data_IF_592596243453
#
_entry.id   IF_592596243453
#
_cell.length_a   1.000
_cell.length_b   1.000
_cell.length_c   1.000
_cell.angle_alpha   90.00
_cell.angle_beta   90.00
_cell.angle_gamma   90.00
#
_symmetry.space_group_name_H-M   'P 1'
#
loop_
_entity.id
_entity.type
_entity.pdbx_description
1 polymer ?
#
# COMPACT_ATOMS: atom_id res chain seq x y z
N UNK A 1 -7.53 13.48 20.66
CA UNK A 1 -6.70 12.09 20.73
C UNK A 1 -5.89 11.84 19.06
N UNK A 2 -4.76 12.01 18.92
CA UNK A 2 -3.58 11.66 17.83
C UNK A 2 -3.85 11.07 16.85
N UNK A 3 -3.59 11.83 15.97
CA UNK A 3 -3.81 10.41 14.49
C UNK A 3 -2.68 9.72 15.11
N UNK A 4 -3.06 8.53 14.25
CA UNK A 4 -2.17 7.37 14.07
C UNK A 4 -1.53 7.63 12.89
N UNK A 5 -0.18 7.07 12.94
CA UNK A 5 0.49 6.46 11.17
C UNK A 5 0.19 5.45 11.09
N UNK A 6 0.85 4.59 9.89
CA UNK A 6 0.10 3.37 9.20
C UNK A 6 1.09 3.56 7.45
N UNK A 7 2.31 2.67 7.72
CA UNK A 7 3.17 2.32 6.38
C UNK A 7 3.49 1.09 6.98
N UNK A 8 2.90 0.09 5.40
CA UNK A 8 4.29 -1.23 5.68
C UNK A 8 4.47 -1.19 4.19
N UNK A 9 5.53 -1.04 4.35
CA UNK A 9 6.76 -1.35 3.59
C UNK A 9 7.23 -3.09 3.21
N UNK A 10 7.35 -2.77 1.78
CA UNK A 10 7.53 -4.59 1.25
C UNK A 10 8.31 -5.54 1.74
N UNK A 11 9.17 -4.98 2.83
CA UNK A 11 10.26 -5.73 3.56
C UNK A 11 9.81 -5.29 5.51
N UNK A 12 8.86 -4.60 5.96
CA UNK A 12 8.76 -4.58 6.61
C UNK A 12 7.94 -5.72 7.61
N UNK A 13 8.70 -5.74 8.90
CA UNK A 13 7.94 -6.14 9.73
C UNK A 13 6.76 -5.71 10.18
N UNK A 14 6.21 -6.76 10.82
CA UNK A 14 4.41 -6.71 11.55
C UNK A 14 4.89 -5.00 12.53
N UNK A 15 3.99 -4.40 12.86
CA UNK A 15 4.35 -2.86 13.92
C UNK A 15 5.82 -2.53 13.32
N UNK A 16 5.64 -1.63 12.30
CA UNK A 16 7.40 -1.32 11.88
C UNK A 16 7.10 0.33 12.92
N UNK A 17 8.56 1.21 12.96
CA UNK A 17 8.29 2.03 13.84
C UNK A 17 7.64 3.21 13.30
N UNK A 18 7.21 2.94 12.43
CA UNK A 18 5.97 4.48 11.21
C UNK A 18 4.70 3.72 11.77
N UNK A 19 4.08 2.60 12.21
CA UNK A 19 2.52 1.99 12.91
C UNK A 19 2.62 2.36 13.76
N UNK A 20 1.32 3.10 14.64
CA UNK A 20 0.56 3.51 15.64
C UNK A 20 -0.04 2.18 16.45
N UNK A 21 -0.21 1.27 15.21
CA UNK A 21 -1.43 0.09 15.38
C UNK A 21 -1.01 -0.81 16.66
N UNK A 22 -1.91 -1.13 17.59
CA UNK A 22 -1.42 -1.95 18.32
C UNK A 22 -0.92 -3.05 18.40
N UNK A 23 -0.33 -4.02 19.33
CA UNK A 23 0.05 -5.37 18.65
C UNK A 23 -0.78 -6.42 18.73
N UNK A 24 -1.08 -7.13 18.16
CA UNK A 24 -1.98 -8.34 17.50
C UNK A 24 -2.89 -7.72 16.86
N UNK A 25 -3.34 -6.46 16.59
CA UNK A 25 -4.39 -6.29 15.45
C UNK A 25 -4.04 -6.52 14.19
N UNK A 26 -2.74 -6.78 13.51
CA UNK A 26 -2.60 -7.29 12.44
C UNK A 26 -1.99 -8.85 12.32
N UNK A 27 -2.28 -9.36 11.45
CA UNK A 27 -1.59 -10.76 11.26
C UNK A 27 -1.43 -10.68 9.61
N UNK A 28 -0.33 -11.03 9.52
CA UNK A 28 0.03 -11.71 8.38
C UNK A 28 -0.09 -12.62 7.68
N UNK A 29 -0.68 -13.04 6.80
CA UNK A 29 -1.33 -14.78 6.27
C UNK A 29 -0.11 -15.16 4.85
N UNK A 30 0.27 -16.63 4.93
CA UNK A 30 0.81 -17.31 4.22
C UNK A 30 0.28 -17.38 2.73
N UNK A 31 1.43 -16.80 1.56
CA UNK A 31 0.40 -16.48 0.02
C UNK A 31 1.03 -17.99 -0.10
N UNK A 32 -0.22 -18.15 -1.20
CA UNK A 32 -0.12 -19.86 -1.90
C UNK A 32 0.91 -19.36 -3.26
N UNK A 33 2.02 -20.41 -3.16
CA UNK A 33 2.96 -20.49 -4.15
C UNK A 33 2.96 -19.63 -5.64
N UNK A 34 1.22 -20.08 -6.31
CA UNK A 34 0.79 -19.89 -7.04
C UNK A 34 0.75 -18.44 -7.15
N UNK A 35 0.66 -17.62 -6.34
CA UNK A 35 -0.24 -16.09 -5.99
C UNK A 35 1.04 -15.29 -5.99
N UNK A 36 2.19 -15.66 -5.30
CA UNK A 36 3.47 -14.77 -5.13
C UNK A 36 4.43 -14.30 -6.11
N UNK A 37 3.81 -14.03 -7.27
CA UNK A 37 4.28 -13.38 -8.70
C UNK A 37 3.21 -12.34 -8.91
N UNK A 38 1.87 -12.52 -7.85
CA UNK A 38 1.00 -11.03 -7.96
C UNK A 38 0.35 -10.42 -7.06
N UNK A 39 0.67 -11.39 -5.55
CA UNK A 39 0.59 -10.87 -4.61
C UNK A 39 1.59 -10.70 -3.70
N UNK A 40 1.71 -9.51 -2.70
CA UNK A 40 2.77 -8.75 -2.49
C UNK A 40 2.74 -9.32 -0.69
N UNK A 41 1.40 -9.15 -0.33
CA UNK A 41 1.15 -9.47 1.04
C UNK A 41 -0.22 -9.74 1.29
N UNK A 42 -0.73 -10.76 2.26
CA UNK A 42 -2.12 -11.32 2.86
C UNK A 42 -2.09 -10.62 4.23
N UNK A 43 -2.93 -9.93 4.93
CA UNK A 43 -3.15 -8.99 5.83
C UNK A 43 -4.18 -9.08 6.43
N UNK A 44 -4.59 -9.77 7.62
CA UNK A 44 -5.58 -9.74 8.44
C UNK A 44 -5.35 -8.44 9.30
N UNK A 45 -6.82 -8.01 9.87
CA UNK A 45 -6.38 -6.83 10.85
C UNK A 45 -7.59 -7.03 11.59
N UNK A 46 -7.50 -6.84 12.72
CA UNK A 46 -9.07 -6.93 13.82
C UNK A 46 -8.75 -5.73 15.24
N UNK A 47 -9.57 -5.20 15.05
CA UNK A 47 -9.42 -3.90 16.16
C UNK A 47 -10.68 -3.44 16.98
N UNK A 48 -10.99 -3.31 17.89
CA UNK A 48 -12.34 -2.76 18.71
C UNK A 48 -11.93 -1.85 19.51
N UNK A 49 -13.07 -0.92 19.35
CA UNK A 49 -12.95 0.64 19.84
C UNK A 49 -13.96 1.14 20.82
N UNK A 50 -13.31 1.47 21.60
CA UNK A 50 -14.60 1.92 22.87
C UNK A 50 -15.91 2.44 22.36
N UNK A 51 -17.58 2.41 22.81
CA UNK A 51 -18.16 2.96 22.11
C UNK A 51 -18.19 4.78 22.06
N UNK A 52 -18.34 5.27 20.64
CA UNK A 52 -18.45 6.51 20.42
C UNK A 52 -16.93 7.15 20.10
N UNK A 53 -15.51 5.83 20.18
CA UNK A 53 -14.68 6.79 20.38
C UNK A 53 -14.37 6.20 18.42
N UNK A 54 -13.82 7.76 18.20
CA UNK A 54 -13.44 7.35 16.80
C UNK A 54 -11.81 7.79 16.47
N UNK A 55 -11.58 6.47 15.81
CA UNK A 55 -9.60 6.63 15.58
C UNK A 55 -8.96 7.23 14.08
N UNK A 56 -8.46 8.03 14.03
CA UNK A 56 -8.03 8.64 12.88
C UNK A 56 -6.78 8.38 12.42
N UNK A 57 -6.44 7.20 11.34
CA UNK A 57 -5.13 6.55 10.85
C UNK A 57 -4.80 7.27 9.88
N UNK A 58 -3.23 8.19 9.54
CA UNK A 58 -3.07 8.38 8.49
C UNK A 58 -1.97 7.39 7.63
N UNK A 59 -2.91 6.91 6.49
CA UNK A 59 -1.81 5.33 5.55
C UNK A 59 -1.03 5.82 4.64
N UNK A 60 0.05 5.75 4.81
CA UNK A 60 0.88 6.25 4.21
C UNK A 60 1.29 5.59 2.89
N UNK A 61 1.30 5.90 1.38
CA UNK A 61 1.27 5.90 0.43
C UNK A 61 2.44 4.55 -0.02
N UNK A 62 2.43 3.36 0.01
CA UNK A 62 3.03 2.79 -0.88
C UNK A 62 3.05 2.29 -2.35
N UNK A 63 2.29 2.66 -2.90
CA UNK A 63 1.94 2.52 -4.46
C UNK A 63 1.26 1.43 -4.66
N UNK A 64 0.84 0.45 -3.52
CA UNK A 64 -0.07 -0.81 -3.78
C UNK A 64 -1.23 -0.39 -4.06
N UNK A 65 -1.62 -1.37 -5.19
CA UNK A 65 -2.99 -1.20 -5.29
C UNK A 65 -3.15 -2.17 -4.03
N UNK A 66 -4.84 -2.27 -3.51
CA UNK A 66 -5.29 -3.42 -2.77
C UNK A 66 -6.44 -3.66 -3.22
N UNK A 67 -6.96 -5.14 -2.72
CA UNK A 67 -8.63 -5.66 -2.30
C UNK A 67 -8.66 -5.50 -1.11
N UNK A 68 -9.63 -5.30 -0.53
CA UNK A 68 -10.09 -4.76 0.95
C UNK A 68 -11.33 -5.54 1.23
N UNK A 69 -11.54 -6.54 2.08
CA UNK A 69 -12.92 -7.52 2.51
C UNK A 69 -13.02 -6.72 3.84
N UNK A 70 -14.04 -6.18 4.21
CA UNK A 70 -14.27 -5.61 5.58
C UNK A 70 -15.58 -6.51 6.03
N UNK A 71 -15.38 -7.43 7.66
CA UNK A 71 -16.15 -8.13 8.20
C UNK A 71 -17.13 -7.42 8.95
N UNK A 72 -16.41 -6.66 9.87
CA UNK A 72 -16.87 -5.68 10.79
C UNK A 72 -17.30 -4.20 10.06
N UNK A 73 -17.11 -3.01 11.02
CA UNK A 73 -17.41 -1.87 10.31
C UNK A 73 -16.35 -1.62 9.64
N UNK A 74 -16.65 -0.74 8.26
CA UNK A 74 -15.96 -0.56 7.26
C UNK A 74 -15.26 0.50 7.46
N UNK A 75 -13.69 0.83 7.49
CA UNK A 75 -13.25 1.92 7.58
C UNK A 75 -13.55 3.38 6.55
N UNK A 76 -13.45 4.77 7.34
CA UNK A 76 -14.34 5.71 6.08
C UNK A 76 -12.99 6.63 5.40
N UNK A 77 -13.13 6.73 4.23
CA UNK A 77 -11.95 7.28 3.87
C UNK A 77 -12.03 8.73 3.54
N UNK A 78 -11.63 9.74 3.62
CA UNK A 78 -11.72 11.54 3.21
C UNK A 78 -13.40 11.63 3.11
N UNK A 79 -14.29 11.48 4.21
CA UNK A 79 -15.45 11.82 4.29
C UNK A 79 -16.32 10.86 3.26
N UNK A 80 -15.79 10.00 2.30
CA UNK A 80 -16.16 8.75 2.09
C UNK A 80 -16.23 7.88 2.64
N UNK A 81 -17.51 7.28 2.68
CA UNK A 81 -17.85 5.77 3.84
C UNK A 81 -17.35 4.49 2.76
N UNK A 82 -16.69 3.63 3.98
CA UNK A 82 -16.08 2.72 3.68
C UNK A 82 -16.70 1.65 3.44
N UNK A 83 -16.46 0.75 2.23
CA UNK A 83 -17.34 -0.28 1.29
C UNK A 83 -17.33 -1.64 1.92
N UNK A 84 -17.90 -2.63 2.14
CA UNK A 84 -18.00 -3.65 2.91
C UNK A 84 -16.44 -4.56 1.90
N UNK A 85 -16.71 -4.41 0.75
CA UNK A 85 -15.72 -4.85 -0.66
C UNK A 85 -15.15 -3.87 -1.41
N UNK A 86 -13.62 -3.37 -1.34
CA UNK A 86 -13.48 -2.48 -1.97
C UNK A 86 -11.90 -3.12 -3.11
N UNK A 87 -11.62 -2.32 -3.83
CA UNK A 87 -10.27 -2.28 -5.06
C UNK A 87 -9.91 -0.52 -4.47
N UNK A 88 -8.62 -0.70 -4.15
CA UNK A 88 -8.00 0.64 -3.95
C UNK A 88 -6.87 0.97 -4.89
N UNK A 89 -7.11 1.50 -5.21
CA UNK A 89 -6.10 1.93 -6.75
C UNK A 89 -4.31 2.38 -6.13
N UNK A 90 -3.84 2.78 -6.65
CA UNK A 90 -2.32 2.90 -6.41
C UNK A 90 -2.65 4.37 -6.01
N UNK A 91 -2.03 5.28 -5.45
CA UNK A 91 -1.80 6.11 -4.49
C UNK A 91 -0.27 6.55 -4.63
N UNK A 92 -0.34 7.86 -4.69
CA UNK A 92 1.27 8.31 -4.61
C UNK A 92 0.73 10.08 -3.27
N UNK A 93 -0.49 10.24 -2.96
CA UNK A 93 -0.86 10.57 -1.71
C UNK A 93 -0.77 10.21 -0.32
N UNK A 94 -1.02 10.40 1.05
CA UNK A 94 -1.54 9.92 2.47
C UNK A 94 -3.24 9.88 2.70
N UNK A 95 -3.64 8.68 2.60
CA UNK A 95 -5.19 9.12 3.20
C UNK A 95 -5.26 9.19 4.67
N UNK A 96 -6.52 9.75 4.99
CA UNK A 96 -6.83 9.48 6.53
C UNK A 96 -8.26 8.69 6.36
N UNK A 97 -7.71 7.46 7.35
CA UNK A 97 -9.05 6.58 7.35
C UNK A 97 -9.87 7.03 8.90
N UNK A 98 -10.75 6.87 9.12
CA UNK A 98 -11.51 6.80 10.06
C UNK A 98 -12.06 5.53 11.13
N UNK A 99 -11.94 5.42 11.67
CA UNK A 99 -12.39 4.01 12.48
C UNK A 99 -13.12 4.13 13.67
N UNK A 100 -14.30 3.31 13.56
CA UNK A 100 -15.55 3.29 14.92
C UNK A 100 -15.71 1.76 15.25
N UNK A 101 -15.78 1.60 16.21
CA UNK A 101 -16.83 0.08 16.88
C UNK A 101 -15.79 -1.05 16.31
N UNK A 102 -16.04 -1.80 15.41
CA UNK A 102 -15.47 -2.92 15.67
C UNK A 102 -14.70 -3.38 13.73
N UNK A 103 -13.71 -2.90 13.65
CA UNK A 103 -13.31 -2.42 12.67
C UNK A 103 -12.17 -4.00 11.95
N UNK A 104 -12.93 -5.14 11.24
CA UNK A 104 -12.01 -6.64 11.15
C UNK A 104 -12.23 -6.75 9.74
N UNK A 105 -11.07 -6.78 9.09
CA UNK A 105 -11.07 -7.55 7.42
C UNK A 105 -9.74 -7.92 7.14
N UNK A 106 -9.81 -8.28 5.49
CA UNK A 106 -8.67 -8.92 4.78
C UNK A 106 -8.31 -7.97 4.07
N UNK A 107 -7.05 -7.61 3.91
CA UNK A 107 -6.43 -6.71 2.90
C UNK A 107 -5.32 -7.79 2.05
N UNK A 108 -5.44 -7.32 0.39
CA UNK A 108 -4.51 -8.34 -0.32
C UNK A 108 -4.01 -6.96 -0.83
N UNK A 109 -2.52 -6.79 -0.65
CA UNK A 109 -1.80 -6.17 -1.67
C UNK A 109 -1.25 -6.51 -2.82
N UNK A 110 -1.65 -5.86 -4.02
CA UNK A 110 -0.88 -6.64 -5.21
C UNK A 110 0.48 -5.85 -5.98
N UNK A 111 1.09 -6.66 -6.14
CA UNK A 111 2.06 -6.70 -6.86
C UNK A 111 1.95 -5.71 -8.39
N UNK A 112 2.79 -4.77 -8.46
CA UNK A 112 2.55 -4.34 -9.50
C UNK A 112 2.77 -5.29 -11.45
N UNK A 113 1.72 -4.90 -11.92
CA UNK A 113 1.51 -5.33 -13.10
C UNK A 113 0.12 -6.42 -12.69
N UNK A 114 -0.34 -6.65 -11.78
CA UNK A 114 -1.00 -7.60 -11.13
C UNK A 114 -2.33 -7.30 -11.67
N UNK A 115 -2.34 -5.88 -11.65
CA UNK A 115 -4.13 -5.54 -11.54
C UNK A 115 -4.85 -6.59 -12.98
N UNK A 116 -4.41 -6.28 -14.22
CA UNK A 116 -4.89 -6.62 -14.91
C UNK A 116 -5.36 -8.33 -15.26
N UNK A 117 -4.65 -8.99 -14.82
CA UNK A 117 -4.74 -10.56 -14.59
C UNK A 117 -5.84 -10.92 -13.25
N UNK A 118 -6.01 -9.88 -11.75
CA UNK A 118 -6.66 -10.23 -10.82
C UNK A 118 -8.29 -9.05 -10.60
N UNK A 119 -8.23 -8.49 -11.33
CA UNK A 119 -8.99 -7.33 -11.64
C UNK A 119 -9.80 -7.08 -12.86
N UNK A 120 -9.29 -7.49 -13.26
CA UNK A 120 -9.80 -7.62 -14.89
C UNK A 120 -9.92 -6.45 -15.89
N UNK A 121 -9.00 -5.20 -15.43
CA UNK A 121 -8.92 -3.59 -15.63
C UNK A 121 -6.99 -3.30 -15.43
N UNK A 122 -6.84 -2.56 -16.62
CA UNK A 122 -5.30 -1.81 -16.10
C UNK A 122 -5.57 -1.32 -14.78
N UNK A 123 -4.40 -0.62 -14.51
CA UNK A 123 -4.34 -0.54 -12.75
C UNK A 123 -4.42 1.22 -13.07
N UNK A 124 -4.11 1.39 -14.63
CA UNK A 124 -4.59 3.03 -14.38
C UNK A 124 -6.16 3.07 -14.52
N UNK A 125 -6.98 2.67 -14.41
CA UNK A 125 -8.30 2.90 -14.55
C UNK A 125 -8.94 3.19 -12.89
N UNK A 126 -8.22 2.82 -12.06
CA UNK A 126 -8.60 2.33 -11.02
C UNK A 126 -7.79 3.76 -10.00
N UNK A 127 -6.53 3.66 -10.29
CA UNK A 127 -5.41 4.95 -10.12
C UNK A 127 -6.03 5.83 -9.20
N UNK A 128 -5.78 6.18 -8.29
CA UNK A 128 -5.92 7.49 -7.16
C UNK A 128 -7.96 7.75 -6.88
N UNK A 129 -8.24 5.88 -7.27
CA UNK A 129 -9.85 5.85 -6.32
C UNK A 129 -10.05 4.50 -5.79
N UNK A 130 -10.81 4.33 -4.76
CA UNK A 130 -11.40 3.24 -4.37
C UNK A 130 -12.79 3.23 -4.81
N UNK A 131 -13.41 1.75 -5.32
CA UNK A 131 -14.38 1.48 -5.88
C UNK A 131 -14.39 -0.02 -5.70
N UNK A 132 -15.87 0.00 -5.37
CA UNK A 132 -16.86 -1.61 -5.25
C UNK A 132 -15.87 -2.12 -5.80
N UNK A 133 -15.91 -3.59 -5.15
CA UNK A 133 -14.98 -4.94 -5.92
C UNK A 133 -15.91 -5.05 -6.90
N UNK A 134 -17.40 -5.26 -6.97
CA UNK A 134 -17.91 -6.03 -7.81
C UNK A 134 -18.48 -4.70 -9.07
N UNK A 135 -17.90 -3.45 -9.33
CA UNK A 135 -18.12 -3.48 -10.31
C UNK A 135 -16.70 -3.67 -11.45
N UNK A 136 -15.93 -4.79 -10.79
CA UNK A 136 -14.57 -5.07 -11.43
C UNK A 136 -15.19 -6.61 -11.67
N UNK A 137 -15.59 -7.32 -10.61
CA UNK A 137 -16.09 -8.25 -10.44
C UNK A 137 -17.24 -9.27 -10.94
N UNK A 138 -17.95 -8.05 -10.98
CA UNK A 138 -19.99 -8.82 -11.34
C UNK A 138 -20.64 -9.47 -10.65
N UNK A 139 -20.50 -8.79 -8.94
CA UNK A 139 -20.88 -9.52 -7.73
C UNK A 139 -20.79 -10.93 -7.10
N UNK A 140 -19.46 -11.01 -7.69
CA UNK A 140 -18.21 -11.66 -7.34
C UNK A 140 -17.56 -11.66 -5.77
N UNK A 141 -17.18 -10.33 -5.53
CA UNK A 141 -16.69 -9.51 -4.44
C UNK A 141 -17.73 -10.20 -3.34
N UNK A 142 -18.58 -9.30 -3.05
CA UNK A 142 -20.11 -9.79 -2.25
C UNK A 142 -19.87 -10.94 -1.69
N UNK A 143 -20.28 -11.90 -2.48
CA UNK A 143 -20.40 -13.36 -2.84
C UNK A 143 -19.37 -13.80 -1.55
N UNK A 144 -18.12 -13.66 -2.56
CA UNK A 144 -16.93 -14.04 -1.50
C UNK A 144 -16.80 -13.46 -0.12
N UNK A 145 -17.34 -12.15 0.04
CA UNK A 145 -17.28 -11.87 1.16
C UNK A 145 -18.51 -12.36 2.23
N UNK A 146 -19.77 -12.62 1.80
CA UNK A 146 -20.35 -13.70 2.34
C UNK A 146 -20.39 -14.97 3.06
N UNK A 147 -19.32 -15.74 2.18
CA UNK A 147 -18.40 -16.85 2.08
C UNK A 147 -17.33 -16.98 3.16
N UNK A 148 -16.77 -15.86 3.16
CA UNK A 148 -15.48 -15.53 3.91
C UNK A 148 -15.97 -15.19 5.43
N UNK A 149 -16.87 -14.64 5.49
CA UNK A 149 -18.16 -14.77 7.15
C UNK A 149 -18.42 -15.53 7.71
N UNK A 150 -18.85 -16.51 6.77
CA UNK A 150 -18.90 -18.13 7.56
C UNK A 150 -17.84 -18.95 7.75
N UNK A 151 -16.66 -18.88 7.37
CA UNK A 151 -15.94 -18.78 7.62
C UNK A 151 -15.29 -19.43 8.63
N UNK A 152 -14.73 -20.37 9.40
CA UNK A 152 -14.49 -21.22 10.59
C UNK A 152 -13.20 -20.40 11.52
N UNK A 153 -12.47 -19.81 10.89
CA UNK A 153 -11.30 -19.01 11.18
C UNK A 153 -10.45 -18.38 9.54
N UNK A 154 -9.50 -17.40 10.43
CA UNK A 154 -8.98 -16.75 9.14
C UNK A 154 -7.62 -17.13 8.65
N UNK A 155 -7.89 -18.51 8.69
CA UNK A 155 -6.86 -19.19 7.43
C UNK A 155 -7.48 -19.84 6.36
N UNK A 156 -8.80 -20.04 6.94
CA UNK A 156 -10.04 -20.99 5.89
C UNK A 156 -10.68 -19.14 4.93
N UNK A 157 -10.71 -18.19 5.67
CA UNK A 157 -11.06 -17.06 4.96
C UNK A 157 -10.13 -16.83 3.63
N UNK A 158 -8.86 -16.98 4.28
CA UNK A 158 -7.76 -16.53 3.20
C UNK A 158 -7.26 -17.80 2.72
N UNK A 159 -7.92 -18.92 2.54
CA UNK A 159 -7.48 -19.94 1.79
C UNK A 159 -8.76 -19.65 0.07
N UNK A 160 -10.19 -19.30 0.98
CA UNK A 160 -11.26 -19.17 0.12
C UNK A 160 -10.63 -17.88 -0.93
N UNK A 161 -9.92 -16.46 -0.29
CA UNK A 161 -9.68 -15.66 -1.21
C UNK A 161 -8.78 -15.88 -2.10
N UNK A 162 -7.69 -16.79 -1.82
CA UNK A 162 -6.91 -17.05 -2.61
C UNK A 162 -7.35 -18.15 -3.74
N UNK A 163 -7.86 -18.82 -3.29
CA UNK A 163 -8.87 -19.56 -4.33
C UNK A 163 -9.62 -18.76 -5.45
N UNK A 164 -10.01 -17.45 -4.80
CA UNK A 164 -10.91 -16.80 -6.10
C UNK A 164 -10.14 -16.21 -6.99
N UNK A 165 -8.76 -15.75 -6.41
CA UNK A 165 -7.99 -14.71 -6.57
C UNK A 165 -6.73 -15.74 -7.84
N UNK A 166 -7.12 -17.24 -7.69
CA UNK A 166 -6.09 -18.16 -8.55
C UNK A 166 -7.36 -18.55 -9.84
N UNK A 167 -8.31 -18.24 -9.44
CA UNK A 167 -9.45 -18.86 -10.86
C UNK A 167 -9.56 -17.64 -11.20
N UNK A 168 -9.19 -16.45 -11.21
CA UNK A 168 -9.12 -15.30 -11.72
C UNK A 168 -7.76 -15.57 -12.60
N UNK A 169 -6.82 -16.07 -12.48
CA UNK A 169 -5.56 -15.64 -12.91
C UNK A 169 -5.44 -16.96 -14.25
N UNK A 170 -6.45 -17.97 -13.56
CA UNK A 170 -6.65 -19.03 -14.95
C UNK A 170 -7.71 -18.75 -15.76
N UNK A 171 -8.52 -17.41 -15.52
CA UNK A 171 -9.62 -17.02 -16.15
C UNK A 171 -8.94 -16.21 -17.40
N UNK A 172 -7.95 -15.19 -16.87
CA UNK A 172 -6.93 -14.38 -17.51
C UNK A 172 -5.75 -14.83 -18.46
N UNK A 173 -5.86 -16.14 -18.32
CA UNK A 173 -4.87 -16.70 -18.99
C UNK A 173 -3.36 -16.40 -19.15
N UNK A 174 -2.51 -15.75 -20.17
CA UNK A 174 -0.91 -15.37 -20.57
C UNK A 174 -1.41 -14.05 -20.21
N UNK A 175 -1.96 -13.76 -19.40
CA UNK A 175 -1.93 -11.78 -19.12
C UNK A 175 -0.40 -11.66 -18.47
N UNK A 176 0.51 -12.03 -18.57
CA UNK A 176 1.66 -11.63 -18.12
C UNK A 176 1.79 -10.12 -18.78
N UNK A 177 2.05 -9.06 -17.57
CA UNK A 177 2.40 -8.30 -17.68
C UNK A 177 3.74 -7.89 -18.19
N UNK A 178 3.70 -6.56 -19.54
CA UNK A 178 5.20 -6.19 -20.00
C UNK A 178 6.00 -6.27 -19.25
N UNK A 179 7.33 -7.45 -19.01
CA UNK A 179 8.05 -7.33 -18.51
C UNK A 179 8.96 -6.33 -18.61
N UNK A 180 8.66 -5.26 -19.21
CA UNK A 180 9.46 -3.65 -19.38
C UNK A 180 9.13 -2.96 -18.22
N UNK A 181 7.47 -3.05 -17.84
CA UNK A 181 7.21 -2.25 -16.98
C UNK A 181 7.47 -2.86 -15.27
N UNK A 182 7.36 -3.97 -15.09
CA UNK A 182 7.97 -4.90 -14.04
C UNK A 182 9.39 -4.84 -13.64
N UNK A 183 9.90 -4.56 -14.47
CA UNK A 183 11.97 -4.90 -14.86
C UNK A 183 11.85 -3.07 -14.11
N UNK A 184 11.31 -1.89 -15.11
CA UNK A 184 11.20 -0.92 -14.73
C UNK A 184 10.81 -0.34 -12.88
N UNK A 185 9.87 -0.65 -12.94
CA UNK A 185 9.41 -0.53 -11.01
C UNK A 185 10.65 -0.89 -10.24
N UNK A 186 11.24 -2.52 -10.38
CA UNK A 186 12.18 -2.61 -9.74
C UNK A 186 13.55 -2.17 -9.97
N UNK A 187 13.91 -1.22 -10.84
CA UNK A 187 14.99 -0.71 -11.36
C UNK A 187 14.76 0.30 -10.46
N UNK A 188 13.84 1.26 -10.64
CA UNK A 188 13.69 2.23 -9.37
C UNK A 188 13.28 2.40 -8.21
N UNK A 189 13.00 1.27 -7.78
CA UNK A 189 12.81 1.09 -6.33
C UNK A 189 14.35 0.64 -5.68
N UNK A 190 14.93 -0.28 -6.73
CA UNK A 190 16.03 -0.60 -6.36
C UNK A 190 17.17 0.53 -6.24
N UNK A 191 17.26 1.68 -6.81
CA UNK A 191 17.99 2.42 -6.81
C UNK A 191 17.82 3.69 -6.04
N UNK A 192 16.63 3.37 -5.29
CA UNK A 192 16.07 4.73 -4.39
C UNK A 192 14.70 5.79 -5.11
N UNK A 193 14.99 5.54 -6.24
CA UNK A 193 13.96 6.21 -7.00
C UNK A 193 15.30 7.57 -7.22
N UNK A 194 16.37 7.03 -7.37
CA UNK A 194 17.60 8.16 -8.05
C UNK A 194 18.27 8.09 -9.39
N UNK A 195 17.16 6.84 -9.96
CA UNK A 195 18.05 7.11 -11.24
C UNK A 195 17.19 8.25 -12.31
N UNK A 196 17.67 8.52 -13.17
CA UNK A 196 16.78 9.17 -14.29
C UNK A 196 15.79 8.59 -15.38
N UNK A 197 15.05 8.86 -15.15
CA UNK A 197 13.34 7.99 -16.49
C UNK A 197 14.91 7.57 -17.53
N UNK A 198 15.25 8.23 -18.48
CA UNK A 198 16.17 7.89 -19.83
C UNK A 198 16.72 6.61 -19.17
N UNK A 199 17.86 6.70 -18.02
CA UNK A 199 18.40 5.48 -17.99
C UNK A 199 17.33 4.35 -17.47
N UNK A 200 16.40 4.16 -17.04
CA UNK A 200 15.13 3.19 -16.60
C UNK A 200 14.96 2.82 -18.24
N UNK A 201 14.84 3.61 -18.80
CA UNK A 201 13.75 3.45 -20.24
C UNK A 201 14.85 2.40 -21.18
N UNK A 202 16.28 3.10 -21.26
CA UNK A 202 16.98 2.40 -21.93
C UNK A 202 17.45 0.87 -21.25
N UNK A 203 17.37 0.79 -20.06
CA UNK A 203 17.44 -0.69 -19.48
C UNK A 203 16.68 -1.42 -19.85
N UNK A 204 15.18 -1.23 -20.06
CA UNK A 204 14.06 -2.07 -20.07
C UNK A 204 13.33 -2.17 -21.80
N UNK A 205 14.67 -1.29 -22.86
CA UNK A 205 14.28 -1.33 -24.20
C UNK A 205 13.35 -0.62 -24.57
N UNK A 206 12.97 0.31 -24.03
CA UNK A 206 11.59 1.15 -24.54
C UNK A 206 12.33 2.41 -24.83
N UNK A 207 11.65 4.01 -25.53
CA UNK A 207 11.54 4.79 -25.66
C UNK A 207 10.77 5.33 -23.72
N UNK A 208 11.25 6.45 -22.95
CA UNK A 208 10.23 7.31 -22.28
C UNK A 208 8.78 7.41 -22.29
N UNK A 209 8.12 7.71 -23.56
CA UNK A 209 7.16 7.86 -23.66
C UNK A 209 6.32 6.48 -23.17
N UNK A 210 6.85 5.58 -24.16
CA UNK A 210 6.41 4.42 -24.11
C UNK A 210 6.55 3.54 -22.66
N UNK A 211 7.39 3.80 -21.87
CA UNK A 211 7.62 3.80 -20.54
C UNK A 211 6.61 4.26 -19.30
N UNK A 212 6.39 5.64 -19.85
CA UNK A 212 5.33 6.12 -19.04
C UNK A 212 3.91 5.38 -19.34
N UNK A 213 3.33 4.88 -20.85
CA UNK A 213 2.26 4.57 -20.77
C UNK A 213 1.99 3.21 -20.05
N UNK A 214 3.17 2.48 -20.27
CA UNK A 214 3.02 1.05 -19.49
C UNK A 214 3.05 1.40 -17.79
N UNK A 215 4.12 2.20 -17.26
CA UNK A 215 3.79 2.71 -15.99
C UNK A 215 2.57 2.28 -15.29
N UNK A 216 1.23 3.60 -16.07
CA UNK A 216 0.38 4.02 -16.12
C UNK A 216 -0.72 2.61 -16.18
N UNK A 217 -0.57 1.86 -17.12
CA UNK A 217 -1.42 0.63 -17.31
C UNK A 217 -1.21 -0.46 -16.37
N UNK A 218 0.13 -0.58 -15.79
CA UNK A 218 0.71 -1.55 -15.19
C UNK A 218 0.55 -1.14 -13.98
N UNK A 219 1.16 -0.21 -13.50
CA UNK A 219 1.89 0.07 -12.06
C UNK A 219 0.78 1.06 -11.09
N UNK A 220 -0.21 1.85 -12.38
CA UNK A 220 -1.17 2.71 -12.25
C UNK A 220 -0.59 4.44 -11.55
N UNK A 221 0.73 3.96 -11.69
CA UNK A 221 1.51 5.72 -11.43
C UNK A 221 2.25 6.08 -12.17
N UNK A 222 2.68 7.00 -12.04
CA UNK A 222 3.89 7.69 -13.22
C UNK A 222 4.96 7.17 -13.13
N UNK A 223 6.04 6.40 -13.61
CA UNK A 223 7.62 6.52 -13.15
C UNK A 223 8.10 7.65 -12.39
N UNK A 224 7.96 8.63 -12.33
CA UNK A 224 8.20 9.85 -11.53
C UNK A 224 7.63 9.95 -10.32
N UNK A 225 6.21 8.99 -10.11
CA UNK A 225 5.82 8.84 -8.64
C UNK A 225 6.19 8.31 -8.28
N UNK A 226 6.02 6.73 -8.56
CA UNK A 226 6.52 5.67 -7.99
C UNK A 226 8.37 5.99 -7.53
N UNK A 227 9.55 6.72 -8.48
CA UNK A 227 10.71 7.26 -7.69
C UNK A 227 10.27 8.57 -6.52
N UNK A 228 9.20 8.80 -6.43
CA UNK A 228 9.16 9.60 -5.30
C UNK A 228 9.18 8.54 -4.45
N UNK A 229 7.91 7.83 -4.31
CA UNK A 229 8.02 6.70 -3.40
C UNK A 229 9.04 6.30 -2.65
N UNK A 230 10.00 5.67 -3.74
CA UNK A 230 11.21 4.52 -3.54
C UNK A 230 11.79 5.65 -2.68
N UNK A 231 12.29 6.78 -3.41
CA UNK A 231 12.94 7.69 -2.28
C UNK A 231 11.88 8.17 -0.69
N UNK A 232 10.96 8.22 -0.43
CA UNK A 232 10.61 8.51 0.52
C UNK A 232 10.67 7.31 1.70
N UNK A 233 10.45 6.18 0.86
CA UNK A 233 10.35 5.13 1.70
C UNK A 233 12.01 4.80 2.26
N UNK A 234 12.98 5.01 1.30
CA UNK A 234 14.52 5.01 1.58
C UNK A 234 14.93 5.55 2.79
N UNK A 235 14.57 6.90 2.60
CA UNK A 235 14.29 8.08 4.02
C UNK A 235 13.98 7.56 5.18
N UNK A 236 12.57 6.72 5.33
CA UNK A 236 11.98 6.26 5.99
C UNK A 236 13.11 4.93 6.63
N UNK A 237 13.22 3.94 6.15
CA UNK A 237 14.32 3.23 6.19
C UNK A 237 15.17 3.67 7.06
N UNK A 238 16.18 4.80 6.52
CA UNK A 238 17.43 5.48 7.41
C UNK A 238 16.88 6.14 8.82
N UNK A 239 15.51 6.51 8.96
CA UNK A 239 15.47 7.26 10.31
C UNK A 239 14.34 6.16 11.24
N UNK A 240 15.15 4.86 10.63
CA UNK A 240 14.72 4.15 11.63
C UNK A 240 15.96 3.68 12.64
N UNK A 241 17.06 3.54 12.24
CA UNK A 241 18.58 4.02 12.64
C UNK A 241 18.77 5.35 13.42
N UNK A 242 18.09 5.98 13.20
CA UNK A 242 18.80 7.42 13.35
C UNK A 242 17.56 8.30 14.15
N UNK A 243 17.83 8.69 15.46
CA UNK A 243 16.89 9.13 16.34
C UNK A 243 17.12 10.86 16.36
N UNK A 244 18.00 11.12 16.13
CA UNK A 244 18.26 12.93 15.54
C UNK A 244 18.83 12.73 14.78
N UNK A 245 18.87 12.59 12.82
CA UNK A 245 19.20 13.08 12.20
C UNK A 245 19.83 14.46 11.89
N UNK A 246 20.64 14.56 10.43
CA UNK A 246 21.27 15.86 9.66
C UNK A 246 20.57 15.80 9.03
N UNK A 247 19.16 16.87 9.03
CA UNK A 247 18.24 17.14 7.55
C UNK A 247 19.24 17.24 6.55
N UNK A 248 19.94 18.27 6.75
CA UNK A 248 21.00 18.49 5.07
C UNK A 248 21.21 17.13 4.69
N UNK A 249 22.03 16.24 5.42
CA UNK A 249 23.10 15.08 5.16
C UNK A 249 21.78 14.19 4.26
N UNK A 250 20.65 13.82 5.50
CA UNK A 250 19.54 12.65 5.30
C UNK A 250 19.52 13.45 3.83
N UNK A 251 18.89 14.49 3.07
CA UNK A 251 18.20 14.69 2.19
C UNK A 251 19.35 14.88 1.02
N UNK A 252 20.25 14.92 1.29
CA UNK A 252 21.51 14.45 0.13
C UNK A 252 21.97 12.88 -0.21
N UNK A 253 21.94 12.53 0.60
CA UNK A 253 22.15 11.04 0.80
C UNK A 253 21.08 9.82 0.24
N UNK A 254 19.57 10.64 0.46
CA UNK A 254 18.30 10.28 -0.08
C UNK A 254 18.20 10.95 -1.57
N UNK A 255 18.99 11.99 -2.49
CA UNK A 255 18.73 11.83 -3.51
C UNK A 255 17.57 13.57 -3.54
N UNK A 256 17.75 14.38 -2.60
CA UNK A 256 16.79 15.06 -2.57
C UNK A 256 17.63 16.18 -2.49
N UNK A 257 17.37 17.46 -3.06
CA UNK A 257 18.14 18.27 -3.68
C UNK A 257 18.64 19.31 -2.61
N UNK A 258 18.20 19.44 -1.23
CA UNK A 258 18.60 20.36 -0.44
C UNK A 258 17.31 19.74 0.88
N UNK A 259 17.52 20.26 2.00
CA UNK A 259 16.70 20.19 3.26
C UNK A 259 15.26 20.70 2.83
N UNK A 260 15.36 21.55 2.00
CA UNK A 260 13.95 22.18 1.79
C UNK A 260 13.12 21.42 0.76
N UNK A 261 13.58 20.89 0.39
CA UNK A 261 13.11 19.82 -1.09
C UNK A 261 12.98 18.64 -0.13
N UNK A 262 13.81 17.87 0.60
CA UNK A 262 13.05 16.62 1.35
C UNK A 262 11.87 17.31 1.88
N UNK A 263 12.01 18.19 2.87
CA UNK A 263 10.16 18.63 3.95
C UNK A 263 9.03 18.91 3.22
N UNK A 264 9.23 19.30 1.92
CA UNK A 264 8.34 19.39 0.64
C UNK A 264 8.20 18.45 0.21
N UNK A 265 8.58 17.35 -0.13
CA UNK A 265 8.19 16.07 -0.72
C UNK A 265 7.69 15.14 0.78
N UNK A 266 8.43 15.03 1.85
CA UNK A 266 8.00 14.40 3.17
C UNK A 266 6.19 14.91 3.42
N UNK A 267 6.08 15.92 3.45
CA UNK A 267 4.79 16.90 3.76
C UNK A 267 3.80 15.92 2.65
N UNK A 268 4.17 16.66 1.21
CA UNK A 268 3.35 15.99 0.36
C UNK A 268 2.82 14.54 0.50
N UNK A 269 3.98 13.94 0.57
CA UNK A 269 3.77 12.22 0.84
C UNK A 269 3.44 11.78 1.98
N UNK A 270 3.48 12.23 3.03
CA UNK A 270 3.14 11.68 4.55
C UNK A 270 2.15 12.92 5.11
N UNK A 271 1.71 13.85 4.66
CA UNK A 271 0.63 15.17 5.06
C UNK A 271 1.40 15.78 6.71
N UNK A 272 2.83 15.42 6.70
CA UNK A 272 3.32 16.22 8.20
C UNK A 272 5.10 16.07 7.55
N UNK A 273 5.46 17.34 8.57
CA UNK A 273 6.85 17.34 8.24
C UNK A 273 7.95 16.03 9.03
N UNK A 274 9.30 15.58 8.56
CA UNK A 274 9.95 14.77 9.17
C UNK A 274 10.16 15.21 10.16
N UNK A 275 10.27 16.59 11.06
CA UNK A 275 10.19 16.35 12.50
C UNK A 275 8.78 16.15 13.39
N UNK A 276 8.12 16.15 12.69
CA UNK A 276 6.73 16.05 12.91
C UNK A 276 6.41 14.42 12.92
N UNK A 277 6.97 13.76 11.93
CA UNK A 277 6.87 12.38 12.24
C UNK A 277 7.72 11.84 12.98
N UNK A 278 9.04 12.21 13.43
CA UNK A 278 10.03 11.43 14.39
C UNK A 278 9.26 11.88 16.01
N UNK A 279 8.74 13.00 15.98
CA UNK A 279 7.85 13.39 17.44
C UNK A 279 7.03 12.05 17.86
N UNK A 280 6.11 11.75 16.45
CA UNK A 280 4.79 11.00 16.66
C UNK A 280 5.66 9.66 16.81
N UNK A 281 6.50 9.18 16.42
CA UNK A 281 7.07 8.32 16.84
C UNK A 281 7.60 7.75 18.41
N UNK A 282 8.46 8.62 18.68
CA UNK A 282 9.03 9.19 20.32
C UNK A 282 8.06 9.18 21.47
N UNK A 283 6.45 9.59 21.20
CA UNK A 283 5.22 9.39 21.89
C UNK A 283 4.90 8.16 21.90
N UNK A 284 4.73 7.51 20.84
CA UNK A 284 3.98 5.90 20.32
C UNK A 284 5.12 4.80 21.72
N UNK A 285 6.26 5.06 21.62
CA UNK A 285 7.65 4.50 22.22
C UNK A 285 7.38 4.58 23.26
N UNK A 286 7.16 5.68 24.10
CA UNK A 286 6.78 6.02 25.59
C UNK A 286 5.85 5.48 26.18
N UNK A 287 4.55 5.31 25.38
CA UNK A 287 3.63 4.75 25.63
C UNK A 287 3.66 2.93 26.08
N UNK A 288 4.56 2.43 25.42
CA UNK A 288 4.77 0.79 25.24
C UNK A 288 5.58 0.29 26.52
N UNK A 289 6.64 1.87 27.12
CA UNK A 289 7.30 1.18 28.47
C UNK A 289 6.74 1.38 29.48
N UNK A 290 5.76 1.32 29.74
CA UNK A 290 5.17 1.16 31.18
C UNK A 290 4.23 0.15 31.46
#
# INVERSE_FOLDING_TARGET
MGERLFLRLHDDPLHGPESGVPDGTLQVLPIAPALRSHVSHLLMYRETFAPGHEVRERVLPDGAIRLVFNFGDAPSADDAPGQAVEAIGAFAAPAVVRMRDTVEGLSVALRPGAAAALLGVPAGEIAGRAVHLDELWGGEGTTLLARMAEARDDAARAQLLQQALMKRLQKAGDGTPPAAAMHAARLIAAADGRQALREVAQAVGVGERRLQQLFHAHVGLSPRAWGRLARLHACLRALRLHSAPAWADMALDHGFYDQSHLVNEFRALCGVTPTEFLGRRVSVSSKTAR
#
